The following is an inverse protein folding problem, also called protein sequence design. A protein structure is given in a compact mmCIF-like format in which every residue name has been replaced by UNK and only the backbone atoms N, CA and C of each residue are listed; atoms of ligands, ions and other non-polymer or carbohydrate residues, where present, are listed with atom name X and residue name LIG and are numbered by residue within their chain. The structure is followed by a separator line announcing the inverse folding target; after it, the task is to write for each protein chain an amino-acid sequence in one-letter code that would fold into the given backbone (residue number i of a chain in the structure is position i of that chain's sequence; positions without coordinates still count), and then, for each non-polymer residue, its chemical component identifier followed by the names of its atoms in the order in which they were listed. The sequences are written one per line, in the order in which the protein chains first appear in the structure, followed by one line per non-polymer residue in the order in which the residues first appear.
data_IF_885844159305
#
_entry.id   IF_885844159305
#
_cell.length_a   1.000
_cell.length_b   1.000
_cell.length_c   1.000
_cell.angle_alpha   90.00
_cell.angle_beta   90.00
_cell.angle_gamma   90.00
#
_symmetry.space_group_name_H-M   'P 1'
#
loop_
_entity.id
_entity.type
_entity.pdbx_description
1 polymer ?
#
# COMPACT_ATOMS: atom_id res chain seq x y z
N UNK A 1 23.39 -44.99 -29.20
CA UNK A 1 24.39 -43.42 -29.48
C UNK A 1 23.53 -42.62 -28.79
N UNK A 2 24.22 -41.57 -28.07
CA UNK A 2 23.62 -40.49 -27.13
C UNK A 2 23.39 -39.63 -28.36
N UNK A 3 22.20 -39.28 -28.73
CA UNK A 3 22.28 -37.79 -29.79
C UNK A 3 22.52 -36.45 -28.52
N UNK A 4 24.19 -36.35 -28.58
CA UNK A 4 24.32 -34.90 -27.83
C UNK A 4 23.41 -33.72 -28.43
N UNK A 5 22.90 -32.44 -27.49
CA UNK A 5 22.73 -31.70 -27.48
C UNK A 5 24.02 -31.01 -28.41
N UNK A 6 23.70 -30.06 -30.04
CA UNK A 6 24.50 -28.90 -30.59
C UNK A 6 24.88 -28.22 -29.62
N UNK A 7 25.74 -27.49 -29.59
CA UNK A 7 26.32 -25.78 -28.90
C UNK A 7 25.54 -24.98 -29.81
N UNK A 8 24.97 -25.03 -30.96
CA UNK A 8 24.19 -24.10 -31.79
C UNK A 8 22.66 -23.85 -31.20
N UNK A 9 22.47 -24.77 -30.89
CA UNK A 9 20.71 -25.03 -30.50
C UNK A 9 20.60 -24.22 -29.16
N UNK A 10 21.74 -24.29 -28.34
CA UNK A 10 22.24 -23.80 -26.98
C UNK A 10 22.09 -22.57 -27.10
N UNK A 11 22.81 -22.02 -28.16
CA UNK A 11 23.24 -20.88 -27.99
C UNK A 11 21.76 -19.77 -28.71
N UNK A 12 20.75 -20.21 -29.37
CA UNK A 12 19.89 -20.17 -29.72
C UNK A 12 18.21 -19.79 -29.05
N UNK A 13 18.78 -20.71 -28.02
CA UNK A 13 17.94 -21.19 -26.73
C UNK A 13 18.12 -19.53 -25.69
N UNK A 14 19.79 -19.40 -25.43
CA UNK A 14 19.50 -18.87 -24.51
C UNK A 14 19.77 -17.35 -25.05
N UNK A 15 19.48 -17.01 -26.20
CA UNK A 15 19.54 -15.61 -27.50
C UNK A 15 18.25 -15.38 -26.92
N UNK A 16 17.16 -16.31 -26.86
CA UNK A 16 15.47 -16.38 -27.20
C UNK A 16 15.16 -15.91 -25.87
N UNK A 17 15.49 -16.58 -24.77
CA UNK A 17 15.69 -16.61 -23.26
C UNK A 17 15.79 -14.67 -22.77
N UNK A 18 17.10 -14.51 -23.62
CA UNK A 18 17.40 -13.26 -22.81
C UNK A 18 16.48 -12.42 -23.27
N UNK A 19 16.04 -11.83 -24.23
CA UNK A 19 15.21 -10.78 -25.05
C UNK A 19 13.81 -11.21 -24.45
N UNK A 20 13.23 -12.35 -24.14
CA UNK A 20 12.38 -12.32 -23.34
C UNK A 20 12.33 -11.94 -21.58
N UNK A 21 12.91 -12.24 -21.29
CA UNK A 21 13.72 -11.85 -19.80
C UNK A 21 13.69 -10.52 -19.77
N UNK A 22 14.35 -9.70 -20.64
CA UNK A 22 14.63 -8.16 -20.78
C UNK A 22 13.25 -7.33 -20.51
N UNK A 23 12.29 -7.78 -21.53
CA UNK A 23 10.93 -7.59 -21.52
C UNK A 23 9.87 -8.02 -20.22
N UNK A 24 10.49 -9.14 -19.69
CA UNK A 24 8.81 -10.23 -18.92
C UNK A 24 9.40 -9.72 -17.23
N UNK A 25 10.66 -9.08 -16.83
CA UNK A 25 11.11 -8.83 -15.87
C UNK A 25 10.70 -7.92 -15.36
N UNK A 26 10.47 -6.22 -15.54
CA UNK A 26 10.15 -5.29 -15.07
C UNK A 26 8.64 -5.06 -14.85
N UNK A 27 7.97 -5.77 -16.35
CA UNK A 27 6.64 -6.47 -15.83
C UNK A 27 6.31 -7.04 -14.23
N UNK A 28 6.74 -8.47 -14.43
CA UNK A 28 6.74 -8.99 -13.39
C UNK A 28 6.77 -8.27 -11.86
N UNK A 29 7.80 -7.31 -11.72
CA UNK A 29 8.11 -6.65 -10.61
C UNK A 29 6.73 -5.44 -10.30
N UNK A 30 6.63 -4.82 -11.29
CA UNK A 30 5.45 -4.29 -10.78
C UNK A 30 4.03 -5.64 -10.79
N UNK A 31 3.82 -5.84 -11.07
CA UNK A 31 2.72 -6.97 -11.04
C UNK A 31 2.64 -7.64 -9.69
N UNK A 32 3.60 -8.27 -9.00
CA UNK A 32 3.93 -8.43 -7.63
C UNK A 32 3.56 -7.45 -6.95
N UNK A 33 4.23 -6.45 -6.89
CA UNK A 33 3.93 -4.81 -6.21
C UNK A 33 2.82 -4.35 -6.21
N UNK A 34 1.85 -4.72 -7.05
CA UNK A 34 0.06 -4.92 -7.44
C UNK A 34 -0.53 -5.51 -6.35
N UNK A 35 0.18 -6.83 -6.76
CA UNK A 35 -0.81 -7.70 -5.30
C UNK A 35 -0.32 -7.15 -4.04
N UNK A 36 0.84 -7.33 -3.46
CA UNK A 36 0.81 -6.76 -2.39
C UNK A 36 0.33 -5.61 -2.12
N UNK A 37 0.13 -4.27 -3.04
CA UNK A 37 -0.38 -2.86 -2.62
C UNK A 37 -2.20 -3.12 -2.46
N UNK A 38 -2.76 -4.84 -3.22
CA UNK A 38 -3.87 -4.68 -3.02
C UNK A 38 -3.98 -5.74 -1.86
N UNK A 39 -3.45 -6.27 -1.54
CA UNK A 39 -3.50 -6.48 0.07
C UNK A 39 -3.23 -5.76 1.04
N UNK A 40 -2.82 -4.61 1.05
CA UNK A 40 -2.38 -3.56 2.06
C UNK A 40 -3.50 -2.66 1.87
N UNK A 41 -4.41 -2.65 0.38
CA UNK A 41 -5.77 -1.79 0.46
C UNK A 41 -7.05 -2.93 1.18
N UNK A 42 -6.83 -4.10 1.01
CA UNK A 42 -8.05 -4.72 1.73
C UNK A 42 -8.20 -4.81 3.20
N UNK A 43 -6.75 -5.03 4.16
CA UNK A 43 -6.32 -4.58 5.66
C UNK A 43 -7.11 -3.20 6.00
N UNK A 44 -6.26 -2.18 5.00
CA UNK A 44 -6.60 -0.57 5.28
C UNK A 44 -8.26 -0.72 5.32
N UNK A 45 -8.94 -1.27 4.20
CA UNK A 45 -10.35 -1.25 3.79
C UNK A 45 -11.20 -1.41 5.34
N UNK A 46 -10.83 -2.63 5.51
CA UNK A 46 -11.24 -3.13 7.29
C UNK A 46 -11.30 -2.14 8.31
N UNK A 47 -9.71 -1.78 8.37
CA UNK A 47 -9.23 -0.78 8.93
C UNK A 47 -10.48 0.70 9.31
N UNK A 48 -10.65 1.02 7.87
CA UNK A 48 -11.51 2.22 7.41
C UNK A 48 -12.68 2.44 7.90
N UNK A 49 -13.56 0.62 7.32
CA UNK A 49 -14.95 0.46 8.03
C UNK A 49 -15.00 0.62 9.59
N UNK A 50 -14.14 -0.23 10.35
CA UNK A 50 -14.14 -0.29 11.60
C UNK A 50 -13.90 1.15 12.24
N UNK A 51 -13.15 1.99 11.93
CA UNK A 51 -12.86 3.35 12.70
C UNK A 51 -14.17 3.69 12.24
N UNK A 52 -14.76 4.13 10.94
CA UNK A 52 -16.06 4.96 10.65
C UNK A 52 -17.29 4.31 11.57
N UNK A 53 -17.22 3.17 12.03
CA UNK A 53 -18.43 2.45 12.98
C UNK A 53 -18.14 3.06 14.37
N UNK A 54 -16.61 3.35 14.79
CA UNK A 54 -16.00 3.85 15.90
C UNK A 54 -16.50 5.17 16.04
N UNK A 55 -16.55 6.08 14.85
CA UNK A 55 -16.59 7.80 14.84
C UNK A 55 -18.23 7.72 15.08
N UNK A 56 -19.17 6.62 14.44
CA UNK A 56 -20.47 7.08 14.51
C UNK A 56 -20.83 6.62 15.78
N UNK A 57 -20.50 5.74 16.35
CA UNK A 57 -20.56 5.33 18.07
C UNK A 57 -19.91 6.00 19.25
N UNK A 58 -19.21 6.64 18.98
CA UNK A 58 -18.38 7.48 19.99
C UNK A 58 -18.10 9.14 19.87
N UNK A 59 -18.40 9.57 18.38
CA UNK A 59 -18.49 10.67 17.69
C UNK A 59 -16.55 11.05 18.21
N UNK A 60 -15.53 10.48 18.02
CA UNK A 60 -14.67 10.95 18.36
C UNK A 60 -13.56 9.49 17.43
N UNK A 61 -12.65 9.74 16.71
CA UNK A 61 -11.47 8.89 16.13
C UNK A 61 -10.97 8.33 17.63
N UNK A 62 -10.06 6.86 16.86
CA UNK A 62 -9.46 6.46 17.97
C UNK A 62 -8.08 7.11 17.78
N UNK A 63 -7.79 7.66 18.92
CA UNK A 63 -6.77 8.42 19.71
C UNK A 63 -5.50 7.83 19.49
N UNK A 64 -5.06 6.35 19.15
CA UNK A 64 -3.95 6.00 18.95
C UNK A 64 -3.88 4.56 17.87
N UNK A 65 -2.76 4.21 18.00
CA UNK A 65 -2.48 3.15 16.71
C UNK A 65 -2.75 2.21 17.26
N UNK A 66 -3.92 1.89 18.36
CA UNK A 66 -4.28 0.61 18.76
C UNK A 66 -5.27 0.00 17.86
N UNK A 67 -4.83 -0.84 17.37
CA UNK A 67 -6.34 -1.76 16.20
C UNK A 67 -7.20 -2.38 17.53
N UNK A 68 -6.79 -3.09 18.90
CA UNK A 68 -7.65 -3.43 19.49
C UNK A 68 -8.94 -2.26 20.08
N UNK A 69 -8.82 -1.15 19.86
CA UNK A 69 -10.08 -0.34 20.20
C UNK A 69 -10.74 -0.46 18.84
N UNK A 70 -10.98 -1.32 17.80
CA UNK A 70 -11.37 -0.88 16.67
C UNK A 70 -12.50 -2.14 16.34
N UNK A 71 -12.04 -3.32 17.19
CA UNK A 71 -12.35 -4.83 17.07
C UNK A 71 -11.83 -5.88 15.98
N UNK A 72 -10.87 -5.74 15.81
CA UNK A 72 -10.31 -5.71 14.35
C UNK A 72 -8.91 -6.28 15.06
N UNK A 73 -8.88 -7.17 14.27
CA UNK A 73 -7.07 -7.91 14.67
C UNK A 73 -6.74 -7.58 12.57
N UNK A 74 -5.36 -7.25 13.30
CA UNK A 74 -4.17 -6.51 11.98
C UNK A 74 -3.18 -7.49 12.30
N UNK A 75 -2.60 -7.91 10.91
CA UNK A 75 -1.46 -8.76 10.99
C UNK A 75 -0.71 -7.43 11.32
N UNK A 76 0.37 -8.48 12.80
CA UNK A 76 1.79 -7.67 12.88
C UNK A 76 2.80 -7.94 11.72
N UNK A 77 3.64 -6.50 11.86
CA UNK A 77 5.18 -7.42 10.99
C UNK A 77 5.70 -7.90 11.68
N UNK A 78 6.56 -8.96 10.89
CA UNK A 78 6.90 -10.09 11.28
C UNK A 78 8.43 -9.66 12.07
N UNK A 79 8.17 -9.91 13.39
CA UNK A 79 10.01 -9.91 14.31
C UNK A 79 9.50 -8.09 14.95
N UNK A 80 8.11 -7.41 14.83
CA UNK A 80 7.72 -6.60 15.87
C UNK A 80 6.45 -6.59 16.59
N UNK A 81 6.45 -6.05 17.81
CA UNK A 81 5.58 -6.28 19.11
C UNK A 81 4.87 -4.98 18.85
N UNK A 82 4.76 -4.04 18.20
CA UNK A 82 4.13 -2.64 17.81
C UNK A 82 4.03 -1.92 16.68
N UNK A 83 4.27 -2.85 15.52
CA UNK A 83 4.61 -2.65 13.87
C UNK A 83 3.18 -3.54 13.47
N UNK A 84 2.19 -3.53 12.57
CA UNK A 84 1.04 -3.81 12.11
C UNK A 84 1.27 -3.62 10.35
N UNK A 85 0.65 -4.70 9.83
CA UNK A 85 0.56 -4.58 8.13
C UNK A 85 1.38 -5.39 7.05
N UNK A 86 1.63 -6.36 8.14
CA UNK A 86 2.43 -7.69 7.62
C UNK A 86 3.62 -8.10 6.93
N UNK A 87 4.21 -8.81 6.43
CA UNK A 87 5.41 -8.46 5.72
C UNK A 87 5.74 -7.56 4.67
N UNK A 88 4.68 -7.12 3.93
CA UNK A 88 5.41 -6.14 2.97
C UNK A 88 4.80 -4.86 3.28
N UNK A 89 4.01 -4.57 3.93
CA UNK A 89 3.88 -2.93 4.68
C UNK A 89 4.12 -2.98 6.20
N UNK A 90 4.21 -1.45 6.69
CA UNK A 90 3.81 -1.12 7.89
C UNK A 90 2.50 -0.02 7.62
N UNK A 91 1.45 -0.20 8.63
CA UNK A 91 0.31 -0.02 8.72
C UNK A 91 -0.07 1.21 10.17
N UNK A 92 0.22 2.15 10.29
CA UNK A 92 -0.34 3.31 10.98
C UNK A 92 -1.57 3.79 10.75
N UNK A 93 -2.05 3.61 12.13
CA UNK A 93 -3.19 5.12 12.27
C UNK A 93 -3.48 5.78 13.39
N UNK A 94 -3.47 7.28 12.77
CA UNK A 94 -3.92 8.75 13.57
C UNK A 94 -4.49 9.26 13.55
N UNK A 95 -5.45 10.03 14.73
CA UNK A 95 -6.19 10.95 13.86
C UNK A 95 -5.40 12.70 13.76
N UNK A 96 -5.75 13.42 13.23
CA UNK A 96 -5.14 14.67 12.80
C UNK A 96 -5.99 15.43 12.92
N UNK A 97 -5.37 16.64 13.40
CA UNK A 97 -6.70 18.31 12.93
C UNK A 97 -7.37 18.02 14.14
N UNK A 98 -7.38 17.27 15.50
CA UNK A 98 -8.30 16.83 16.49
C UNK A 98 -9.20 16.02 15.67
N UNK A 99 -10.70 16.06 16.13
CA UNK A 99 -11.39 14.95 15.70
C UNK A 99 -12.05 15.07 14.05
N UNK A 100 -11.45 16.01 13.48
CA UNK A 100 -11.74 16.33 12.08
C UNK A 100 -11.29 15.50 11.12
N UNK A 101 -9.93 14.91 10.91
CA UNK A 101 -9.50 14.07 10.12
C UNK A 101 -8.53 12.43 10.57
N UNK A 102 -9.10 11.68 10.45
CA UNK A 102 -8.45 10.60 10.52
C UNK A 102 -7.95 9.78 9.45
N UNK A 103 -6.39 9.66 9.80
CA UNK A 103 -5.05 9.26 8.53
C UNK A 103 -4.66 7.47 8.69
N UNK A 104 -5.22 6.91 7.95
CA UNK A 104 -4.38 5.25 8.20
C UNK A 104 -3.19 5.35 6.95
N UNK A 105 -2.38 5.01 6.78
CA UNK A 105 -1.23 5.17 6.31
C UNK A 105 -0.62 3.39 5.92
N UNK A 106 -0.48 3.39 4.87
CA UNK A 106 0.53 1.78 4.48
C UNK A 106 1.54 1.93 4.23
N UNK A 107 2.85 2.03 4.50
CA UNK A 107 4.07 2.11 4.50
C UNK A 107 4.91 0.95 3.53
N UNK A 108 5.56 1.52 2.70
CA UNK A 108 6.28 0.52 2.33
C UNK A 108 7.71 1.07 1.99
N UNK A 109 8.63 0.02 2.41
CA UNK A 109 10.06 0.32 1.91
C UNK A 109 10.46 -0.49 0.59
N UNK A 110 11.06 -0.01 -0.60
CA UNK A 110 11.26 -0.43 -1.05
C UNK A 110 13.29 -0.23 -1.41
N UNK A 111 13.44 -1.15 -2.68
CA UNK A 111 15.18 -1.29 -2.59
C UNK A 111 15.33 0.44 -2.98
N UNK A 112 14.70 1.16 -3.82
CA UNK A 112 15.03 2.51 -4.08
C UNK A 112 13.95 3.78 -3.22
N UNK A 113 13.92 3.52 -2.37
CA UNK A 113 13.15 4.74 -1.25
C UNK A 113 12.07 3.88 -1.03
N UNK A 114 11.00 4.68 -0.87
CA UNK A 114 9.40 4.69 0.09
C UNK A 114 8.56 5.18 -0.62
N UNK A 115 7.32 4.42 -0.85
CA UNK A 115 6.00 4.73 -1.14
C UNK A 115 5.17 4.08 0.64
N UNK A 116 3.79 5.41 0.41
CA UNK A 116 2.74 5.28 0.98
C UNK A 116 1.75 5.02 0.11
N UNK A 117 0.67 4.34 0.78
CA UNK A 117 -1.00 4.39 0.41
C UNK A 117 -1.25 4.86 1.69
N UNK A 118 -2.40 6.15 1.54
CA UNK A 118 -2.79 6.60 2.58
C UNK A 118 -4.26 7.03 2.08
N UNK A 119 -5.42 6.16 3.65
CA UNK A 119 -6.56 7.00 3.34
C UNK A 119 -7.08 8.01 4.36
N UNK A 120 -7.55 9.38 4.09
CA UNK A 120 -7.83 10.40 4.83
C UNK A 120 -9.18 10.38 5.03
N UNK A 121 -10.05 10.08 5.91
CA UNK A 121 -11.27 9.76 6.49
C UNK A 121 -11.02 11.49 6.76
N UNK A 122 -12.69 12.10 6.26
CA UNK A 122 -12.99 13.85 6.95
C UNK A 122 -14.37 13.64 7.42
N UNK A 123 -14.66 13.93 8.89
CA UNK A 123 -16.08 14.25 9.25
C UNK A 123 -16.03 15.53 8.35
N UNK A 124 -17.02 15.45 7.71
CA UNK A 124 -17.83 17.10 6.82
C UNK A 124 -18.88 17.33 7.27
N UNK A 125 -18.79 19.04 7.71
CA UNK A 125 -19.78 19.67 8.24
C UNK A 125 -21.19 19.14 8.63
N UNK A 126 -21.89 18.15 7.59
CA UNK A 126 -23.27 18.03 7.81
C UNK A 126 -23.13 16.14 8.54
N UNK A 127 -22.07 15.96 8.66
CA UNK A 127 -22.11 14.83 9.71
C UNK A 127 -21.76 13.53 8.93
N UNK A 128 -21.25 13.69 7.61
CA UNK A 128 -20.83 12.72 7.02
C UNK A 128 -19.20 12.24 6.79
N UNK A 129 -18.52 10.81 6.04
CA UNK A 129 -17.61 10.61 6.65
C UNK A 129 -17.18 10.29 5.01
N UNK A 130 -16.07 11.92 5.03
CA UNK A 130 -15.38 11.43 3.21
C UNK A 130 -14.37 10.83 3.06
N UNK A 131 -13.77 9.86 2.47
CA UNK A 131 -12.52 9.26 2.89
C UNK A 131 -12.19 9.54 0.97
N UNK A 132 -10.52 9.97 1.10
CA UNK A 132 -9.81 9.88 0.29
C UNK A 132 -8.63 9.27 -0.10
N UNK A 133 -8.15 8.73 -1.13
CA UNK A 133 -7.00 7.87 -0.80
C UNK A 133 -5.97 8.33 -1.94
N UNK A 134 -4.94 8.26 -1.60
CA UNK A 134 -3.46 9.19 -1.79
C UNK A 134 -2.42 7.88 -2.00
N UNK A 135 -1.21 8.19 -3.05
CA UNK A 135 -0.35 7.35 -3.07
C UNK A 135 0.93 7.81 -3.51
N UNK A 136 1.82 7.91 -2.31
CA UNK A 136 2.94 8.80 -2.78
C UNK A 136 4.20 8.60 -1.94
N UNK A 137 5.06 9.74 -1.52
CA UNK A 137 6.30 9.62 -0.71
C UNK A 137 5.96 10.20 1.09
N UNK A 138 5.09 10.63 0.86
CA UNK A 138 4.86 11.16 2.13
C UNK A 138 4.30 9.82 3.23
N UNK A 139 5.58 9.65 4.12
CA UNK A 139 5.31 8.37 5.20
C UNK A 139 4.76 9.33 6.75
N UNK A 140 4.54 10.30 6.50
CA UNK A 140 3.71 10.82 7.77
C UNK A 140 2.20 10.73 7.92
N UNK A 141 1.76 10.63 9.21
CA UNK A 141 0.69 10.57 9.69
C UNK A 141 -0.33 12.02 9.47
N UNK A 142 0.02 12.97 8.64
CA UNK A 142 -0.66 14.25 8.38
C UNK A 142 -1.38 14.14 7.46
N UNK A 143 -2.19 14.82 6.58
CA UNK A 143 -3.36 14.63 5.75
C UNK A 143 -2.25 15.51 4.26
N UNK A 144 -1.04 15.85 4.40
CA UNK A 144 -0.61 16.36 3.57
C UNK A 144 0.01 14.75 2.28
N UNK A 145 -0.27 15.62 1.27
CA UNK A 145 0.31 14.61 0.27
C UNK A 145 1.88 15.02 -0.48
N UNK A 146 2.54 14.05 -0.10
CA UNK A 146 3.29 14.54 -1.90
C UNK A 146 3.52 13.88 -2.77
N UNK A 147 3.64 14.21 -3.78
CA UNK A 147 3.64 12.89 -5.57
C UNK A 147 4.85 12.31 -5.07
N UNK A 148 4.75 10.99 -5.59
CA UNK A 148 5.70 10.27 -5.73
C UNK A 148 6.65 10.43 -6.79
N UNK A 149 7.69 10.27 -6.89
CA UNK A 149 8.82 10.33 -8.05
C UNK A 149 9.84 9.36 -8.25
N UNK A 150 10.14 8.63 -9.31
CA UNK A 150 11.14 7.69 -9.25
C UNK A 150 10.30 6.09 -9.68
N UNK A 151 10.52 5.34 -9.16
CA UNK A 151 9.56 4.01 -9.04
C UNK A 151 9.09 3.92 -7.98
N UNK A 152 8.64 5.01 -7.17
CA UNK A 152 7.84 4.80 -6.55
C UNK A 152 6.56 5.52 -7.24
N UNK A 153 6.39 6.44 -8.31
CA UNK A 153 5.64 6.82 -9.08
C UNK A 153 4.92 5.94 -9.98
N UNK A 154 6.15 4.83 -11.07
CA UNK A 154 5.62 3.59 -11.70
C UNK A 154 4.75 3.05 -10.67
N UNK A 155 4.77 2.46 -9.15
CA UNK A 155 4.24 1.77 -8.91
C UNK A 155 2.74 2.37 -8.14
N UNK A 156 3.04 3.97 -7.80
CA UNK A 156 1.61 4.39 -7.54
C UNK A 156 0.91 4.48 -8.66
N UNK A 157 1.51 4.69 -9.81
CA UNK A 157 0.36 4.89 -10.97
C UNK A 157 -0.16 3.85 -11.67
N UNK A 158 0.57 2.45 -11.56
CA UNK A 158 -0.37 1.47 -11.40
C UNK A 158 -1.09 0.37 -10.31
N UNK A 159 -1.17 1.21 -9.14
CA UNK A 159 -1.86 0.45 -8.35
C UNK A 159 -3.45 1.59 -7.96
N UNK A 160 -2.93 3.06 -8.15
CA UNK A 160 -4.37 4.12 -8.12
C UNK A 160 -4.42 4.28 -9.63
N UNK A 161 -5.66 4.78 -10.53
CA UNK A 161 -5.69 5.31 -11.99
C UNK A 161 -5.05 6.18 -12.10
N UNK A 162 -4.08 6.82 -11.15
CA UNK A 162 -3.47 7.87 -11.60
C UNK A 162 -3.70 8.89 -10.41
N UNK A 163 -3.98 9.42 -9.60
CA UNK A 163 -3.86 10.58 -8.62
C UNK A 163 -4.99 10.00 -7.86
N UNK A 164 -4.90 11.06 -6.48
CA UNK A 164 -5.83 10.97 -5.63
C UNK A 164 -7.82 10.52 -6.08
N UNK A 165 -7.86 8.95 -5.48
CA UNK A 165 -9.20 8.60 -5.87
C UNK A 165 -10.54 9.19 -4.68
N UNK A 166 -11.17 10.11 -4.88
CA UNK A 166 -12.31 10.02 -4.09
C UNK A 166 -13.21 9.36 -4.61
N UNK A 167 -13.78 8.26 -2.73
CA UNK A 167 -14.72 7.41 -2.52
C UNK A 167 -15.61 7.27 -1.96
#
# INVERSE_FOLDING_TARGET
MNKGFTLIELLVVVLIIGILSAVALPQYTTAVEKARATEALTLMSAIRQSAERYQLQKDVWPTSNNFSVLDIEVPKVPGSTTQYGGKNFTITMAPTGGNKYFVINALRNITKGKYALKTVLTVETDGTISAKRFCGTNTGLGIGYSAPTGDAEKFCSAITSGHNDNF
#
